data_IF_496261007946
#
_entry.id   IF_496261007946
#
_cell.length_a   1.000
_cell.length_b   1.000
_cell.length_c   1.000
_cell.angle_alpha   90.00
_cell.angle_beta   90.00
_cell.angle_gamma   90.00
#
_symmetry.space_group_name_H-M   'P 1'
#
loop_
_entity.id
_entity.type
_entity.pdbx_description
1 polymer ?
#
# COMPACT_ATOMS: atom_id res chain seq x y z
N UNK A 1 -29.02 -11.80 17.10
CA UNK A 1 -27.90 -11.15 17.43
C UNK A 1 -27.34 -10.84 16.12
N UNK A 2 -27.05 -9.80 16.08
CA UNK A 2 -26.65 -9.25 14.36
C UNK A 2 -24.86 -9.12 14.19
N UNK A 3 -24.49 -9.51 12.81
CA UNK A 3 -22.86 -10.55 12.51
C UNK A 3 -22.16 -8.97 12.87
N UNK A 4 -20.83 -9.71 12.94
CA UNK A 4 -19.77 -8.32 12.83
C UNK A 4 -19.62 -8.02 11.28
N UNK A 5 -19.45 -6.94 10.78
CA UNK A 5 -19.17 -6.64 8.99
C UNK A 5 -18.27 -5.90 8.91
N UNK A 6 -17.50 -6.41 8.19
CA UNK A 6 -16.11 -6.07 7.49
C UNK A 6 -16.11 -5.49 6.22
N UNK A 7 -16.22 -4.19 5.67
CA UNK A 7 -16.75 -3.36 4.50
C UNK A 7 -14.74 -3.47 3.99
N UNK A 8 -14.79 -4.17 2.77
CA UNK A 8 -13.65 -4.60 2.16
C UNK A 8 -12.80 -5.88 2.23
N UNK A 9 -12.62 -6.49 1.24
CA UNK A 9 -11.81 -7.11 0.96
C UNK A 9 -10.50 -7.44 0.70
N UNK A 10 -9.63 -6.73 0.71
CA UNK A 10 -8.32 -6.24 0.47
C UNK A 10 -7.82 -6.45 2.13
N UNK A 11 -6.38 -6.61 2.06
CA UNK A 11 -5.17 -7.13 2.91
C UNK A 11 -5.68 -7.45 4.67
N UNK A 12 -6.06 -6.11 5.00
CA UNK A 12 -6.83 -5.65 6.17
C UNK A 12 -8.03 -6.48 6.58
N UNK A 13 -9.02 -6.38 5.57
CA UNK A 13 -10.39 -6.88 5.78
C UNK A 13 -10.21 -8.95 5.91
N UNK A 14 -9.32 -9.11 5.28
CA UNK A 14 -9.48 -10.75 5.40
C UNK A 14 -8.10 -11.06 6.73
N UNK A 15 -7.17 -9.85 7.08
CA UNK A 15 -6.09 -10.37 7.77
C UNK A 15 -7.11 -10.34 9.39
N UNK A 16 -8.16 -9.59 9.50
CA UNK A 16 -9.43 -9.06 10.35
C UNK A 16 -9.99 -10.61 10.57
N UNK A 17 -10.52 -10.80 9.28
CA UNK A 17 -11.20 -12.07 9.40
C UNK A 17 -10.71 -13.32 9.90
N UNK A 18 -9.61 -13.42 9.40
CA UNK A 18 -8.63 -15.09 9.80
C UNK A 18 -8.14 -14.63 11.10
N UNK A 19 -7.92 -13.50 11.87
CA UNK A 19 -7.31 -13.51 13.18
C UNK A 19 -8.72 -13.46 14.01
N UNK A 20 -9.82 -12.94 13.95
CA UNK A 20 -10.80 -12.96 15.02
C UNK A 20 -11.61 -14.87 14.42
N UNK A 21 -11.30 -15.30 13.75
CA UNK A 21 -11.39 -16.57 13.59
C UNK A 21 -10.63 -17.90 13.97
N UNK A 22 -9.70 -17.16 14.47
CA UNK A 22 -9.00 -17.90 15.83
C UNK A 22 -9.52 -18.14 16.83
N UNK A 23 -10.17 -16.87 17.42
CA UNK A 23 -10.73 -16.70 18.52
C UNK A 23 -11.79 -17.09 19.00
N UNK A 24 -12.81 -16.60 17.84
CA UNK A 24 -14.31 -17.05 17.89
C UNK A 24 -14.54 -17.49 16.57
N UNK A 25 -14.96 -19.49 16.70
CA UNK A 25 -15.31 -20.19 14.80
C UNK A 25 -16.78 -19.71 15.08
N UNK A 26 -17.70 -18.97 16.21
CA UNK A 26 -18.93 -19.25 15.95
C UNK A 26 -19.76 -17.98 15.95
N UNK A 27 -19.22 -16.83 15.87
CA UNK A 27 -19.95 -15.54 15.55
C UNK A 27 -20.29 -15.48 14.26
N UNK A 28 -21.47 -14.84 13.82
CA UNK A 28 -21.30 -14.38 12.70
C UNK A 28 -20.76 -13.68 12.01
N UNK A 29 -19.97 -13.37 11.03
CA UNK A 29 -19.40 -12.47 10.47
C UNK A 29 -19.74 -12.41 8.80
N UNK A 30 -19.71 -11.08 8.85
CA UNK A 30 -20.09 -10.55 7.22
C UNK A 30 -19.24 -9.59 6.13
N UNK A 31 -18.57 -10.51 5.57
CA UNK A 31 -17.94 -9.78 4.57
C UNK A 31 -18.29 -8.58 3.46
N UNK A 32 -18.29 -7.58 3.35
CA UNK A 32 -19.20 -6.75 1.83
C UNK A 32 -17.99 -5.69 1.39
N UNK A 33 -18.14 -6.39 -0.38
CA UNK A 33 -17.28 -5.60 -0.69
C UNK A 33 -17.55 -5.30 -2.54
N UNK A 34 -16.82 -4.37 -3.01
CA UNK A 34 -17.39 -3.70 -4.36
C UNK A 34 -16.79 -4.44 -5.20
N UNK A 35 -15.86 -5.47 -4.99
CA UNK A 35 -15.17 -6.58 -6.08
C UNK A 35 -15.39 -7.82 -6.39
N UNK A 36 -14.42 -8.30 -6.60
CA UNK A 36 -14.81 -9.74 -6.45
C UNK A 36 -14.33 -10.91 -5.42
N UNK A 37 -13.98 -9.86 -4.39
CA UNK A 37 -13.34 -10.66 -3.15
C UNK A 37 -11.79 -11.47 -3.19
N UNK A 38 -11.44 -11.79 -4.29
CA UNK A 38 -9.66 -12.55 -5.06
C UNK A 38 -9.11 -12.32 -3.47
N UNK A 39 -8.82 -12.94 -2.93
CA UNK A 39 -7.47 -12.61 -1.97
C UNK A 39 -6.75 -13.27 -2.61
N UNK A 40 -5.35 -12.18 -2.07
CA UNK A 40 -3.92 -12.03 -2.57
C UNK A 40 -3.41 -11.53 -1.71
N UNK A 41 -2.09 -11.23 -1.81
CA UNK A 41 -0.88 -10.77 -1.12
C UNK A 41 -0.62 -9.36 -2.12
N UNK A 42 -1.16 -8.44 -1.91
CA UNK A 42 -1.15 -7.25 -2.90
C UNK A 42 0.36 -6.59 -3.11
N UNK A 43 1.29 -6.70 -1.97
CA UNK A 43 2.64 -6.56 -2.49
C UNK A 43 3.61 -7.16 -3.57
N UNK A 44 2.37 -8.72 -4.09
CA UNK A 44 3.03 -8.92 -5.13
C UNK A 44 2.96 -8.74 -6.04
N UNK A 45 1.94 -7.84 -6.50
CA UNK A 45 1.60 -7.11 -7.61
C UNK A 45 2.82 -6.25 -8.26
N UNK A 46 3.86 -5.70 -7.54
CA UNK A 46 4.98 -4.97 -8.24
C UNK A 46 6.30 -5.60 -8.06
N UNK A 47 6.06 -7.50 -7.93
CA UNK A 47 7.38 -7.89 -8.43
C UNK A 47 7.03 -9.57 -8.84
N UNK A 48 5.79 -9.33 -9.39
CA UNK A 48 5.41 -10.62 -9.89
C UNK A 48 5.65 -10.81 -11.60
N UNK A 49 5.92 -10.29 -12.27
CA UNK A 49 6.95 -10.32 -13.75
C UNK A 49 8.33 -10.78 -13.54
N UNK A 50 9.01 -10.43 -12.92
CA UNK A 50 10.27 -11.71 -12.91
C UNK A 50 9.78 -12.83 -12.41
N UNK A 51 9.16 -12.98 -11.10
CA UNK A 51 8.41 -14.46 -10.78
C UNK A 51 7.99 -14.95 -12.22
N UNK A 52 7.81 -14.82 -13.14
CA UNK A 52 6.92 -14.76 -14.63
C UNK A 52 5.06 -15.39 -13.99
N UNK A 53 4.87 -14.81 -12.84
CA UNK A 53 3.55 -15.66 -12.13
C UNK A 53 2.57 -14.76 -13.07
N UNK A 54 1.41 -15.68 -13.32
CA UNK A 54 0.48 -15.20 -14.13
C UNK A 54 -0.41 -14.51 -13.14
N UNK A 55 -1.31 -13.76 -13.59
CA UNK A 55 -2.60 -12.96 -12.23
C UNK A 55 -3.24 -14.22 -11.87
N UNK A 56 -3.37 -15.27 -12.11
CA UNK A 56 -4.48 -16.27 -11.25
C UNK A 56 -3.53 -17.08 -10.54
N UNK A 57 -2.47 -17.29 -10.90
CA UNK A 57 -1.53 -17.64 -10.05
C UNK A 57 -1.46 -16.89 -8.96
N UNK A 58 -1.46 -15.34 -9.00
CA UNK A 58 -1.07 -14.42 -7.56
C UNK A 58 -2.55 -14.60 -6.08
N UNK A 59 -3.84 -15.03 -7.20
CA UNK A 59 -5.19 -15.57 -6.41
C UNK A 59 -4.43 -16.81 -5.10
N UNK A 60 -4.87 -16.38 -3.74
CA UNK A 60 -5.02 -17.36 -2.69
C UNK A 60 -6.32 -18.25 -2.87
N UNK A 61 -7.21 -17.65 -3.29
CA UNK A 61 -8.77 -17.81 -2.77
C UNK A 61 -9.58 -16.66 -3.72
N UNK A 62 -10.49 -17.56 -3.75
CA UNK A 62 -12.18 -16.65 -4.59
C UNK A 62 -13.24 -16.58 -3.10
N UNK A 63 -14.02 -15.17 -3.71
CA UNK A 63 -14.89 -15.18 -2.45
C UNK A 63 -15.68 -16.79 -1.77
N UNK A 64 -15.97 -17.83 -2.64
CA UNK A 64 -16.21 -18.92 -2.17
C UNK A 64 -15.58 -19.80 -0.95
N UNK A 65 -14.13 -19.69 -1.97
CA UNK A 65 -13.11 -20.66 -0.72
C UNK A 65 -12.89 -19.99 0.30
N UNK A 66 -12.73 -18.54 0.35
CA UNK A 66 -12.67 -17.89 1.66
C UNK A 66 -13.92 -17.65 2.00
N UNK A 67 -14.96 -17.68 2.06
CA UNK A 67 -16.08 -17.65 2.72
C UNK A 67 -16.20 -19.25 3.82
N UNK A 68 -16.14 -20.23 3.01
CA UNK A 68 -15.53 -21.80 3.79
C UNK A 68 -14.99 -21.75 4.42
N UNK A 69 -13.56 -21.16 3.70
CA UNK A 69 -12.14 -21.46 5.08
C UNK A 69 -12.28 -20.70 6.29
N UNK A 70 -13.09 -19.64 6.30
CA UNK A 70 -13.25 -18.84 7.43
C UNK A 70 -14.60 -18.43 8.20
N UNK A 71 -15.72 -19.47 7.85
CA UNK A 71 -17.05 -19.77 8.21
C UNK A 71 -17.48 -17.91 7.88
N UNK A 72 -17.81 -17.76 7.16
CA UNK A 72 -18.56 -16.15 7.18
C UNK A 72 -19.11 -15.76 5.64
N UNK A 73 -19.95 -15.35 5.44
CA UNK A 73 -21.08 -14.78 4.12
C UNK A 73 -19.85 -13.59 3.58
N UNK A 74 -19.57 -14.01 2.12
CA UNK A 74 -19.07 -12.44 1.69
C UNK A 74 -19.86 -12.37 0.67
N UNK A 75 -20.16 -10.85 0.40
CA UNK A 75 -20.97 -10.59 -0.74
C UNK A 75 -20.58 -9.29 -1.61
N UNK A 76 -20.05 -10.03 -3.08
CA UNK A 76 -19.36 -9.42 -3.71
C UNK A 76 -20.08 -8.59 -4.30
N UNK A 77 -19.48 -7.76 -5.13
CA UNK A 77 -19.99 -6.71 -6.26
C UNK A 77 -21.23 -5.99 -5.14
N UNK A 78 -21.09 -5.61 -4.06
CA UNK A 78 -21.81 -4.97 -3.25
C UNK A 78 -21.26 -3.12 -2.66
N UNK A 79 -21.90 -2.85 -2.98
CA UNK A 79 -21.52 -1.32 -2.74
C UNK A 79 -21.86 -0.72 -1.47
N UNK A 80 -21.03 -0.25 -0.25
CA UNK A 80 -21.95 0.24 0.95
C UNK A 80 -21.79 2.05 0.24
N UNK A 81 -23.51 2.12 0.35
CA UNK A 81 -24.27 3.61 0.12
C UNK A 81 -23.96 4.55 1.45
N UNK A 82 -24.30 3.73 2.39
CA UNK A 82 -24.51 4.33 3.82
C UNK A 82 -24.33 4.21 4.84
N UNK A 83 -23.63 4.15 5.70
CA UNK A 83 -23.55 3.61 7.37
C UNK A 83 -24.81 4.73 8.08
N UNK A 84 -25.60 4.04 9.12
CA UNK A 84 -26.56 4.80 9.95
C UNK A 84 -25.57 4.30 11.05
N UNK A 85 -24.87 5.42 11.63
CA UNK A 85 -24.51 4.68 13.19
C UNK A 85 -25.54 4.41 14.57
N UNK A 86 -26.50 5.32 14.29
CA UNK A 86 -27.64 5.37 15.39
C UNK A 86 -28.35 3.79 15.36
N UNK A 87 -28.49 3.33 14.56
CA UNK A 87 -29.57 2.06 14.06
C UNK A 87 -28.68 1.09 13.69
N UNK A 88 -27.27 1.11 13.43
CA UNK A 88 -26.57 -0.11 13.17
C UNK A 88 -26.71 -0.30 12.07
N UNK A 89 -27.22 -0.04 11.11
CA UNK A 89 -27.87 0.11 9.67
C UNK A 89 -26.37 0.18 8.40
N UNK A 90 -26.32 -0.43 7.36
CA UNK A 90 -25.81 -0.10 6.16
C UNK A 90 -26.37 -0.11 4.81
N UNK A 91 -26.38 1.09 4.36
CA UNK A 91 -27.80 1.07 3.02
C UNK A 91 -26.45 0.25 1.79
N UNK A 92 -26.81 -0.99 1.34
CA UNK A 92 -25.89 -1.65 0.46
C UNK A 92 -26.40 -1.56 -1.09
N UNK A 93 -25.67 -1.18 -2.25
CA UNK A 93 -26.49 -1.51 -3.27
C UNK A 93 -25.61 -2.71 -3.94
N UNK A 94 -26.72 -3.79 -4.65
CA UNK A 94 -26.05 -4.57 -5.75
C UNK A 94 -26.97 -4.55 -7.15
N UNK A 95 -26.27 -4.23 -8.53
CA UNK A 95 -26.86 -4.68 -9.66
C UNK A 95 -28.00 -3.49 -9.64
N UNK A 96 -27.40 -2.25 -9.00
CA UNK A 96 -28.93 -1.14 -8.75
C UNK A 96 -30.04 -1.35 -7.70
N UNK A 97 -29.99 -2.54 -7.00
CA UNK A 97 -31.11 -3.10 -6.08
C UNK A 97 -30.21 -2.36 -4.86
N UNK A 98 -31.13 -1.79 -3.64
CA UNK A 98 -30.78 -1.57 -2.52
C UNK A 98 -31.38 -2.24 -1.74
N UNK A 99 -30.42 -2.48 -0.68
CA UNK A 99 -31.07 -3.45 0.24
C UNK A 99 -30.27 -2.71 1.92
N UNK A 100 -30.46 -3.30 2.44
CA UNK A 100 -30.68 -3.38 4.50
C UNK A 100 -29.57 -4.07 4.79
N UNK A 101 -28.34 -4.28 5.69
CA UNK A 101 -27.89 -4.41 6.61
C UNK A 101 -27.24 -4.46 7.74
N UNK A 102 -27.68 -5.22 8.91
CA UNK A 102 -27.69 -4.91 10.40
C UNK A 102 -26.16 -5.43 10.63
N UNK A 103 -25.89 -4.45 11.54
CA UNK A 103 -24.52 -5.23 12.26
C UNK A 103 -24.71 -4.80 13.97
N UNK A 104 -23.87 -5.58 14.35
CA UNK A 104 -23.16 -5.86 15.63
C UNK A 104 -22.06 -4.71 16.01
N UNK A 105 -21.02 -5.12 15.28
CA UNK A 105 -19.99 -4.41 14.98
C UNK A 105 -19.20 -3.94 13.75
N UNK A 106 -18.92 -3.15 13.67
CA UNK A 106 -18.45 -2.14 11.54
C UNK A 106 -16.93 -2.33 11.63
N UNK A 107 -16.60 -2.56 10.68
CA UNK A 107 -14.69 -2.79 10.78
C UNK A 107 -15.09 -2.56 9.24
N UNK A 108 -14.16 -0.66 9.13
CA UNK A 108 -13.94 0.08 7.90
C UNK A 108 -12.46 -0.53 7.68
N UNK A 109 -12.33 -1.32 6.49
CA UNK A 109 -11.12 -2.38 5.88
C UNK A 109 -11.46 -1.68 4.42
N UNK A 110 -11.19 -0.80 4.03
CA UNK A 110 -11.38 0.07 2.55
C UNK A 110 -10.36 0.78 1.68
N UNK A 111 -9.36 0.12 2.58
CA UNK A 111 -7.83 0.76 1.97
C UNK A 111 -7.83 2.25 1.58
N UNK A 112 -6.77 2.04 0.22
CA UNK A 112 -6.70 3.47 -0.55
C UNK A 112 -7.04 3.58 -1.88
N UNK A 113 -6.77 4.24 -2.36
CA UNK A 113 -7.07 4.69 -4.04
C UNK A 113 -5.64 5.23 -4.02
N UNK A 114 -5.72 5.11 -5.76
CA UNK A 114 -4.43 5.73 -6.43
C UNK A 114 -4.72 7.41 -6.66
N UNK A 115 -3.56 8.11 -6.26
CA UNK A 115 -3.86 9.22 -6.71
C UNK A 115 -4.07 9.44 -8.15
N UNK A 116 -4.60 10.03 -9.21
CA UNK A 116 -4.61 10.52 -10.37
C UNK A 116 -4.13 12.11 -10.26
N UNK A 117 -2.93 11.87 -11.32
CA UNK A 117 -2.40 13.16 -11.60
C UNK A 117 -3.38 14.00 -12.88
N UNK A 118 -3.26 15.16 -12.88
CA UNK A 118 -4.34 16.68 -13.70
C UNK A 118 -2.85 16.09 -14.98
N UNK A 119 -2.58 15.44 -15.43
CA UNK A 119 -1.81 14.98 -16.97
C UNK A 119 -2.96 15.53 -17.88
N UNK A 120 -2.73 16.24 -19.09
CA UNK A 120 -2.97 17.03 -20.50
C UNK A 120 -2.68 16.02 -21.30
N UNK A 121 -3.75 16.00 -22.50
CA UNK A 121 -3.31 15.30 -23.84
C UNK A 121 -4.43 14.31 -23.75
N UNK A 122 -4.83 13.71 -24.82
CA UNK A 122 -5.32 12.27 -25.38
C UNK A 122 -4.82 10.89 -24.63
N UNK A 123 -3.94 11.08 -24.49
CA UNK A 123 -3.12 9.84 -23.42
C UNK A 123 -3.54 9.83 -22.13
N UNK A 124 -3.53 10.66 -21.24
CA UNK A 124 -4.01 10.61 -20.56
C UNK A 124 -4.87 10.01 -19.29
N UNK A 125 -6.02 9.25 -20.29
CA UNK A 125 -7.16 8.36 -19.83
C UNK A 125 -6.28 6.99 -19.66
N UNK A 126 -5.21 6.58 -20.48
CA UNK A 126 -5.00 5.51 -20.59
C UNK A 126 -3.39 5.38 -19.95
N UNK A 127 -3.35 6.26 -18.66
CA UNK A 127 -1.62 5.83 -17.72
C UNK A 127 -2.54 4.61 -17.25
N UNK A 128 -1.86 3.94 -16.55
CA UNK A 128 -2.68 2.62 -15.98
C UNK A 128 -1.90 2.92 -14.29
N UNK A 129 -2.56 2.61 -13.47
CA UNK A 129 -2.27 2.53 -12.28
C UNK A 129 -2.45 0.93 -12.01
N UNK A 130 -2.06 0.57 -10.79
CA UNK A 130 -2.16 -0.97 -10.43
C UNK A 130 -2.23 -1.00 -8.95
N UNK A 131 -3.39 -1.28 -8.74
CA UNK A 131 -3.78 -0.80 -7.05
C UNK A 131 -4.68 -2.45 -6.67
N UNK A 132 -5.41 -2.76 -7.42
CA UNK A 132 -5.34 -4.38 -7.21
C UNK A 132 -5.42 -5.66 -8.27
N UNK A 133 -5.74 -6.39 -8.29
CA UNK A 133 -5.25 -7.61 -9.06
C UNK A 133 -5.90 -7.50 -10.72
N UNK A 134 -7.32 -6.87 -10.60
CA UNK A 134 -7.90 -6.91 -12.29
C UNK A 134 -6.44 -5.63 -12.40
N UNK A 135 -6.37 -4.23 -12.45
CA UNK A 135 -5.75 -3.18 -12.83
C UNK A 135 -4.20 -4.15 -13.45
N UNK A 136 -3.47 -5.16 -12.58
CA UNK A 136 -2.35 -5.72 -12.23
C UNK A 136 -2.70 -6.62 -13.98
N UNK A 137 -3.42 -7.18 -14.26
CA UNK A 137 -3.86 -7.93 -15.11
C UNK A 137 -4.19 -6.89 -16.29
N UNK A 138 -5.01 -5.99 -16.50
CA UNK A 138 -4.72 -5.11 -17.49
C UNK A 138 -3.47 -4.71 -18.13
N UNK A 139 -2.72 -4.08 -17.09
CA UNK A 139 -0.93 -3.67 -17.14
C UNK A 139 -0.56 -5.02 -18.01
N UNK A 140 -0.48 -6.00 -17.39
CA UNK A 140 0.40 -6.91 -18.35
C UNK A 140 -0.34 -7.40 -19.72
N UNK A 141 -1.60 -7.48 -19.55
CA UNK A 141 -1.96 -7.31 -21.36
C UNK A 141 -1.62 -6.31 -22.17
N UNK A 142 -1.29 -5.39 -21.56
CA UNK A 142 -0.99 -4.01 -22.70
C UNK A 142 0.92 -4.49 -22.87
N UNK A 143 1.44 -5.02 -21.87
CA UNK A 143 2.99 -4.92 -21.40
C UNK A 143 2.72 -5.92 -22.89
N UNK A 144 2.32 -7.16 -22.97
CA UNK A 144 2.47 -8.36 -23.60
C UNK A 144 2.04 -7.62 -25.02
N UNK A 145 0.96 -7.01 -25.26
CA UNK A 145 0.68 -6.46 -26.91
C UNK A 145 1.64 -5.45 -27.17
N UNK A 146 3.00 -5.00 -26.39
CA UNK A 146 4.14 -4.23 -27.09
C UNK A 146 5.10 -4.90 -27.03
N UNK A 147 6.10 -4.80 -28.60
CA UNK A 147 6.67 -5.23 -29.18
C UNK A 147 8.25 -4.67 -28.73
N UNK A 148 8.41 -2.93 -28.16
CA UNK A 148 9.42 -1.89 -27.98
C UNK A 148 9.67 -2.38 -26.43
N UNK A 149 8.74 -2.46 -25.31
CA UNK A 149 8.88 -2.61 -24.23
C UNK A 149 9.14 -1.64 -23.45
N UNK A 150 8.93 0.07 -23.99
CA UNK A 150 9.42 1.47 -23.68
C UNK A 150 8.29 1.59 -22.32
N UNK A 151 8.82 1.35 -20.86
CA UNK A 151 7.87 1.74 -19.86
C UNK A 151 8.41 3.27 -19.08
N UNK A 152 7.28 3.99 -19.27
CA UNK A 152 7.49 5.22 -18.60
C UNK A 152 6.72 4.64 -17.03
N UNK A 153 7.06 5.15 -16.10
CA UNK A 153 6.91 5.37 -14.63
C UNK A 153 6.96 6.79 -14.21
N UNK A 154 5.54 6.93 -13.40
CA UNK A 154 5.79 8.46 -13.32
C UNK A 154 5.31 7.84 -11.58
N UNK A 155 6.77 8.08 -11.09
CA UNK A 155 6.54 8.43 -9.32
C UNK A 155 8.23 7.41 -9.13
N UNK A 156 9.19 7.77 -8.52
CA UNK A 156 10.24 7.29 -7.58
C UNK A 156 10.15 7.14 -6.48
N UNK A 157 9.00 6.73 -5.84
CA UNK A 157 8.57 6.55 -4.50
C UNK A 157 8.44 4.70 -4.60
N UNK A 158 8.63 4.31 -3.31
CA UNK A 158 8.53 2.26 -3.04
C UNK A 158 8.05 1.71 -3.92
N UNK A 159 6.90 1.90 -4.50
CA UNK A 159 5.80 1.26 -5.62
C UNK A 159 6.58 1.28 -7.15
N UNK A 160 6.92 2.63 -7.57
CA UNK A 160 7.22 2.81 -8.62
C UNK A 160 9.35 2.48 -8.86
N UNK A 161 9.83 2.62 -7.49
CA UNK A 161 11.08 1.65 -7.53
C UNK A 161 10.98 0.13 -7.93
N UNK A 162 9.99 -0.74 -7.43
CA UNK A 162 9.95 -2.25 -7.45
C UNK A 162 9.31 -2.10 -8.22
N UNK A 163 8.38 -1.40 -9.36
CA UNK A 163 7.61 -1.96 -10.26
C UNK A 163 9.15 -1.75 -11.73
N UNK A 164 9.66 -0.64 -11.45
CA UNK A 164 11.11 -0.47 -12.04
C UNK A 164 12.03 -1.71 -12.12
N UNK A 165 12.25 -2.53 -10.93
CA UNK A 165 13.56 -3.49 -11.23
C UNK A 165 12.84 -4.41 -11.69
N UNK A 166 11.43 -4.86 -11.51
CA UNK A 166 10.28 -6.20 -11.52
C UNK A 166 10.72 -6.25 -13.26
N UNK A 167 9.78 -4.66 -14.13
CA UNK A 167 10.12 -5.11 -15.49
C UNK A 167 11.91 -4.88 -16.36
N UNK A 168 12.47 -4.11 -15.73
CA UNK A 168 13.76 -4.30 -15.85
C UNK A 168 14.49 -5.69 -16.01
N UNK A 169 14.31 -6.73 -15.26
CA UNK A 169 14.41 -8.19 -14.52
C UNK A 169 13.84 -9.08 -15.90
N UNK A 170 12.49 -8.08 -16.82
CA UNK A 170 11.78 -8.67 -17.91
C UNK A 170 12.56 -7.88 -18.81
N UNK A 171 13.11 -7.94 -19.32
CA UNK A 171 14.23 -6.96 -20.85
C UNK A 171 12.82 -5.75 -21.02
N UNK A 172 12.19 -5.11 -20.21
CA UNK A 172 11.89 -3.73 -20.33
C UNK A 172 13.17 -2.69 -20.38
N UNK A 173 12.61 -1.64 -20.98
CA UNK A 173 13.25 -0.37 -20.81
C UNK A 173 12.46 0.80 -20.21
N UNK A 174 13.16 0.83 -18.85
CA UNK A 174 12.43 1.54 -18.02
C UNK A 174 12.42 3.20 -17.94
N UNK A 175 12.25 4.30 -17.80
CA UNK A 175 12.26 5.48 -17.02
C UNK A 175 11.63 5.83 -16.27
N UNK A 176 11.83 6.25 -14.90
CA UNK A 176 11.06 6.83 -13.98
C UNK A 176 11.32 8.28 -13.89
N UNK A 177 10.06 9.09 -14.24
CA UNK A 177 9.89 10.28 -13.80
C UNK A 177 9.07 10.53 -12.20
N UNK A 178 10.15 11.65 -11.71
CA UNK A 178 10.10 12.04 -10.83
C UNK A 178 9.72 13.88 -10.05
N UNK A 179 9.46 14.01 -9.50
CA UNK A 179 9.29 15.42 -8.70
C UNK A 179 9.89 15.53 -7.43
N UNK A 180 10.71 15.02 -7.26
CA UNK A 180 11.84 14.64 -5.86
C UNK A 180 12.89 14.14 -6.65
N UNK A 181 14.01 15.31 -6.13
CA UNK A 181 15.36 14.74 -6.90
C UNK A 181 15.92 13.60 -6.95
N UNK A 182 15.58 12.99 -5.75
CA UNK A 182 16.31 11.81 -5.65
C UNK A 182 15.12 10.53 -5.53
N UNK A 183 15.25 9.29 -5.79
CA UNK A 183 14.27 8.06 -5.57
C UNK A 183 14.31 8.11 -3.96
N UNK A 184 13.23 7.52 -3.60
CA UNK A 184 12.52 7.64 -1.91
C UNK A 184 13.03 8.90 -1.27
N UNK A 185 12.75 9.92 -1.74
CA UNK A 185 13.41 11.13 -1.24
C UNK A 185 13.33 11.22 -0.35
N UNK A 186 12.00 10.65 0.12
CA UNK A 186 10.99 11.36 1.90
C UNK A 186 11.47 10.07 3.22
N UNK A 187 12.22 8.94 2.46
CA UNK A 187 12.16 7.64 3.28
C UNK A 187 14.31 7.42 3.39
N UNK A 188 14.97 8.42 2.46
CA UNK A 188 15.92 8.39 2.34
C UNK A 188 17.00 9.17 3.01
N UNK A 189 18.00 9.79 3.44
CA UNK A 189 18.98 10.26 3.28
C UNK A 189 19.59 10.49 2.08
N UNK A 190 20.19 11.48 1.98
CA UNK A 190 20.56 11.94 0.23
C UNK A 190 21.32 10.65 -0.10
N UNK A 191 22.78 10.55 0.59
CA UNK A 191 23.51 9.74 0.11
C UNK A 191 23.86 8.37 -0.29
N UNK A 192 22.33 7.70 1.08
CA UNK A 192 21.71 6.40 0.71
C UNK A 192 21.09 6.69 -1.20
N UNK A 193 20.18 7.77 -0.85
CA UNK A 193 19.03 7.89 -1.98
C UNK A 193 19.91 7.76 -3.38
N UNK A 194 21.46 8.68 -3.35
CA UNK A 194 22.11 8.47 -4.24
C UNK A 194 22.54 7.12 -4.79
N UNK A 195 23.34 6.46 -3.85
CA UNK A 195 23.61 4.70 -4.38
C UNK A 195 22.54 3.89 -4.52
N UNK A 196 21.74 4.28 -3.67
CA UNK A 196 20.37 2.98 -4.37
C UNK A 196 19.86 3.29 -6.09
N UNK A 197 20.28 4.93 -6.62
CA UNK A 197 19.90 5.15 -7.45
C UNK A 197 20.58 4.76 -8.09
N UNK A 198 22.02 4.54 -8.21
CA UNK A 198 22.66 4.27 -8.99
C UNK A 198 22.81 2.64 -9.34
N UNK A 199 22.61 2.56 -8.12
CA UNK A 199 22.72 0.13 -8.28
C UNK A 199 21.51 -0.01 -9.11
N UNK A 200 20.30 1.04 -9.05
CA UNK A 200 19.24 0.82 -10.19
C UNK A 200 19.57 1.16 -11.49
N UNK A 201 20.43 2.10 -11.42
CA UNK A 201 20.65 2.74 -12.88
C UNK A 201 21.53 1.76 -13.81
N UNK A 202 22.80 1.32 -12.80
CA UNK A 202 23.71 0.06 -13.45
C UNK A 202 22.91 -1.25 -14.05
N UNK A 203 21.49 -1.51 -13.59
CA UNK A 203 20.62 -2.60 -14.45
C UNK A 203 20.17 -1.92 -15.70
N UNK A 204 20.17 -0.79 -15.85
CA UNK A 204 20.05 -0.04 -17.47
C UNK A 204 18.47 0.60 -16.91
N UNK A 205 18.01 0.82 -16.12
CA UNK A 205 16.70 2.03 -14.96
C UNK A 205 17.69 3.02 -15.54
N UNK A 206 16.50 3.89 -16.69
CA UNK A 206 16.80 5.98 -16.48
C UNK A 206 15.68 5.93 -15.54
N UNK A 207 16.62 7.30 -14.72
CA UNK A 207 15.84 8.36 -13.95
C UNK A 207 15.63 9.77 -14.63
N UNK A 208 14.44 10.23 -14.40
CA UNK A 208 14.20 11.96 -14.94
C UNK A 208 13.98 12.30 -13.35
N UNK A 209 14.56 12.56 -12.70
CA UNK A 209 14.12 13.43 -11.24
C UNK A 209 14.24 14.91 -11.35
N UNK A 210 13.69 15.74 -10.58
CA UNK A 210 13.36 17.04 -10.24
C UNK A 210 12.57 17.79 -11.12
N UNK A 211 11.12 16.49 -11.86
CA UNK A 211 10.10 17.18 -12.66
C UNK A 211 9.29 16.51 -12.95
N UNK A 212 8.37 16.76 -13.70
CA UNK A 212 6.61 15.80 -13.80
C UNK A 212 6.46 16.08 -15.27
N UNK A 213 5.07 15.45 -15.30
CA UNK A 213 4.87 15.07 -16.62
C UNK A 213 3.82 15.99 -16.59
N UNK A 214 3.87 16.60 -18.07
CA UNK A 214 2.89 18.11 -18.57
C UNK A 214 1.74 17.32 -19.28
N UNK A 215 1.80 16.22 -20.30
CA UNK A 215 1.13 16.32 -21.21
C UNK A 215 1.58 14.30 -21.87
N UNK A 216 0.83 13.63 -21.79
CA UNK A 216 1.02 12.39 -23.07
C UNK A 216 -0.07 12.58 -23.75
N UNK A 217 0.34 12.46 -24.99
CA UNK A 217 -0.56 12.00 -26.44
C UNK A 217 -0.26 11.00 -27.04
N UNK A 218 -1.13 10.54 -27.66
CA UNK A 218 -1.47 9.02 -28.27
C UNK A 218 -0.68 9.36 -29.73
N UNK A 219 0.07 8.49 -30.44
CA UNK A 219 1.21 8.38 -31.32
C UNK A 219 0.14 7.41 -32.41
N UNK A 220 0.46 7.37 -33.64
CA UNK A 220 -0.69 6.91 -34.63
C UNK A 220 -0.41 5.33 -34.78
N UNK A 221 1.01 4.59 -34.27
CA UNK A 221 1.47 3.24 -33.67
C UNK A 221 0.47 2.33 -32.44
N UNK A 222 -0.20 3.52 -31.48
CA UNK A 222 -0.63 3.54 -30.52
C UNK A 222 0.23 3.52 -29.41
N UNK A 223 1.44 3.91 -29.68
CA UNK A 223 2.67 4.59 -28.50
C UNK A 223 2.25 5.85 -27.87
N UNK A 224 2.85 6.18 -27.33
CA UNK A 224 2.37 7.30 -26.21
C UNK A 224 3.81 7.96 -26.66
N UNK A 225 3.29 9.72 -26.36
CA UNK A 225 4.65 10.67 -26.11
C UNK A 225 4.44 11.64 -24.60
N UNK A 226 5.09 11.01 -24.37
CA UNK A 226 5.18 11.78 -22.53
C UNK A 226 6.25 13.08 -22.83
N UNK A 227 5.56 14.04 -22.54
CA UNK A 227 5.94 15.47 -22.80
C UNK A 227 6.40 16.31 -20.85
N UNK A 228 7.62 16.26 -21.00
CA UNK A 228 8.11 16.77 -19.52
C UNK A 228 7.64 18.36 -19.73
N UNK A 229 7.55 19.62 -18.94
CA UNK A 229 7.31 21.27 -18.80
C UNK A 229 8.65 21.91 -19.60
N UNK A 230 9.97 20.87 -20.00
CA UNK A 230 10.76 21.61 -20.24
C UNK A 230 10.64 21.67 -21.89
N UNK A 231 9.81 20.95 -21.87
CA UNK A 231 9.99 20.61 -23.68
C UNK A 231 10.11 19.90 -24.06
N UNK A 232 10.88 18.73 -23.54
CA UNK A 232 11.51 17.02 -23.91
C UNK A 232 10.51 16.42 -23.54
N UNK A 233 10.61 15.47 -24.25
CA UNK A 233 9.63 14.27 -24.63
C UNK A 233 10.19 12.93 -24.97
N UNK A 234 9.33 11.80 -24.29
CA UNK A 234 9.78 10.29 -24.18
C UNK A 234 8.62 9.36 -24.87
N UNK A 235 9.19 8.87 -25.59
CA UNK A 235 8.41 7.54 -26.30
C UNK A 235 8.42 6.67 -25.28
N UNK A 236 6.82 5.93 -25.26
CA UNK A 236 6.54 5.06 -24.15
C UNK A 236 5.56 4.01 -24.73
N UNK A 237 5.64 2.62 -25.04
CA UNK A 237 4.30 1.91 -25.09
C UNK A 237 3.82 1.80 -23.91
N UNK A 238 3.62 2.03 -22.89
CA UNK A 238 3.08 2.02 -21.82
C UNK A 238 3.32 2.53 -20.73
N UNK A 239 2.51 3.53 -20.10
CA UNK A 239 2.75 4.81 -18.59
C UNK A 239 1.86 3.98 -17.82
N UNK A 240 2.88 3.80 -16.64
CA UNK A 240 1.86 3.82 -15.01
C UNK A 240 2.17 4.36 -14.09
N UNK A 241 1.20 5.33 -13.33
CA UNK A 241 1.52 5.74 -12.56
C UNK A 241 1.50 5.40 -10.91
N UNK A 242 2.45 5.62 -10.19
CA UNK A 242 3.08 5.01 -8.86
C UNK A 242 3.46 6.07 -8.22
N UNK A 243 2.50 7.36 -7.97
CA UNK A 243 2.91 8.57 -7.34
C UNK A 243 2.01 8.40 -5.88
N UNK A 244 1.96 7.77 -5.54
CA UNK A 244 1.15 7.28 -4.22
C UNK A 244 -0.21 6.66 -4.06
N UNK A 245 -1.03 6.74 -2.81
CA UNK A 245 -1.91 5.98 -2.72
C UNK A 245 -2.81 7.41 -1.69
N UNK A 246 -3.84 7.62 -1.80
CA UNK A 246 -4.86 8.33 -0.67
C UNK A 246 -5.89 7.50 0.19
N UNK A 247 -5.93 7.40 1.62
CA UNK A 247 -6.97 6.89 2.09
C UNK A 247 -8.23 6.99 1.38
N UNK A 248 -8.77 5.73 1.59
CA UNK A 248 -10.77 6.01 1.33
C UNK A 248 -11.57 6.40 2.38
N UNK A 249 -11.77 7.41 2.70
CA UNK A 249 -12.38 8.57 3.67
C UNK A 249 -13.83 8.91 3.38
N UNK A 250 -14.26 8.67 1.87
CA UNK A 250 -15.40 9.34 1.84
C UNK A 250 -16.58 8.43 2.65
N UNK A 251 -16.99 7.42 2.72
CA UNK A 251 -17.52 6.72 3.24
C UNK A 251 -18.05 7.25 4.92
N UNK A 252 -16.77 6.80 5.42
CA UNK A 252 -16.51 7.38 6.77
C UNK A 252 -17.05 8.88 7.15
N UNK A 253 -16.38 9.72 6.19
CA UNK A 253 -17.23 11.33 6.39
C UNK A 253 -18.23 10.90 5.83
N UNK A 254 -19.04 10.98 5.27
CA UNK A 254 -20.27 10.73 4.71
C UNK A 254 -21.50 10.21 6.56
N UNK A 255 -20.76 9.39 6.95
CA UNK A 255 -21.25 8.69 8.24
C UNK A 255 -21.03 9.38 9.34
N UNK A 256 -20.51 10.84 9.47
CA UNK A 256 -20.20 11.72 10.44
C UNK A 256 -18.85 11.39 11.41
N UNK A 257 -17.96 10.01 10.85
CA UNK A 257 -16.94 9.59 11.31
C UNK A 257 -15.84 10.17 11.06
N UNK A 258 -15.34 10.89 12.32
CA UNK A 258 -13.91 11.95 12.17
C UNK A 258 -12.98 11.58 10.87
N UNK A 259 -12.17 12.35 10.01
CA UNK A 259 -11.61 12.11 9.13
C UNK A 259 -10.36 13.33 9.53
N UNK A 260 -9.12 12.77 8.83
CA UNK A 260 -7.93 13.45 8.29
C UNK A 260 -7.17 13.21 7.02
N UNK A 261 -5.83 12.66 7.54
CA UNK A 261 -5.17 11.90 5.99
C UNK A 261 -6.16 10.65 5.55
N UNK A 262 -6.73 10.13 6.74
CA UNK A 262 -7.04 8.67 7.02
C UNK A 262 -8.73 8.60 7.66
N UNK A 263 -9.87 7.78 8.46
CA UNK A 263 -9.90 7.89 9.11
C UNK A 263 -9.64 7.60 10.59
N UNK A 264 -9.73 8.45 11.42
CA UNK A 264 -9.02 8.99 12.75
C UNK A 264 -9.48 7.78 13.96
N UNK A 265 -8.49 7.12 14.25
CA UNK A 265 -9.38 5.71 15.62
C UNK A 265 -8.21 6.29 16.50
N UNK A 266 -8.55 5.73 17.90
CA UNK A 266 -7.52 6.21 19.05
C UNK A 266 -6.80 4.46 18.68
N UNK A 267 -5.87 4.00 19.72
CA UNK A 267 -5.27 2.86 20.14
C UNK A 267 -6.02 1.15 20.01
N UNK A 268 -7.15 1.52 20.03
CA UNK A 268 -8.14 0.50 20.35
C UNK A 268 -9.00 0.27 18.60
N UNK A 269 -7.92 1.12 18.00
CA UNK A 269 -8.85 1.11 16.38
C UNK A 269 -10.26 1.90 16.76
N UNK A 270 -10.78 1.79 17.41
CA UNK A 270 -12.01 2.55 17.59
C UNK A 270 -12.29 4.05 17.37
N UNK A 271 -13.40 4.44 16.41
CA UNK A 271 -13.71 5.59 15.54
C UNK A 271 -14.65 6.55 16.57
N UNK A 272 -14.90 7.76 16.43
CA UNK A 272 -15.78 8.12 17.68
C UNK A 272 -16.71 7.88 17.38
N UNK A 273 -17.40 6.95 16.57
CA UNK A 273 -18.75 6.22 16.58
C UNK A 273 -18.95 5.06 16.97
N UNK A 274 -19.58 4.88 18.16
CA UNK A 274 -19.80 3.50 18.53
C UNK A 274 -20.11 2.47 17.99
N UNK A 275 -19.18 1.51 18.23
CA UNK A 275 -19.19 0.02 17.91
C UNK A 275 -18.65 -0.13 15.61
N UNK A 276 -18.02 1.39 15.51
CA UNK A 276 -17.00 1.17 14.42
C UNK A 276 -15.78 1.79 14.87
N UNK A 277 -15.10 0.75 13.66
CA UNK A 277 -14.06 0.15 13.90
C UNK A 277 -12.70 0.47 12.58
N UNK A 278 -11.90 1.07 12.53
CA UNK A 278 -11.00 1.55 11.36
C UNK A 278 -9.51 0.70 11.20
N UNK A 279 -9.16 -0.13 9.77
CA UNK A 279 -7.93 -0.53 9.76
C UNK A 279 -7.19 -0.64 8.42
N UNK A 280 -6.23 -0.76 8.25
CA UNK A 280 -5.16 -0.87 7.24
C UNK A 280 -4.94 0.40 6.46
N UNK A 281 -4.72 0.52 5.45
CA UNK A 281 -4.43 1.98 4.45
C UNK A 281 -5.25 3.06 5.00
N UNK A 282 -6.77 2.88 5.64
CA UNK A 282 -7.38 4.05 5.21
C UNK A 282 -7.27 4.61 6.86
N UNK A 283 -7.17 3.90 7.96
CA UNK A 283 -7.23 4.23 9.36
C UNK A 283 -5.72 5.07 9.66
N UNK A 284 -6.35 6.10 10.22
CA UNK A 284 -5.10 7.31 11.01
C UNK A 284 -4.98 7.02 12.91
N UNK A 285 -4.36 5.98 13.17
CA UNK A 285 -4.09 4.92 14.52
C UNK A 285 -3.33 6.78 15.12
N UNK A 286 -3.91 6.76 16.02
CA UNK A 286 -3.64 7.94 17.03
C UNK A 286 -2.69 9.07 16.07
N UNK A 287 -3.25 9.53 15.10
CA UNK A 287 -2.87 10.80 14.12
C UNK A 287 -1.84 9.89 13.32
N UNK A 288 -1.35 8.92 13.31
CA UNK A 288 -0.15 7.79 12.60
C UNK A 288 -0.77 7.08 11.23
N UNK A 289 -0.02 7.31 9.81
CA UNK A 289 -1.08 7.23 9.07
C UNK A 289 -0.05 5.44 8.77
N UNK A 290 0.13 4.63 8.47
CA UNK A 290 1.31 3.80 8.11
C UNK A 290 0.90 2.73 6.90
N UNK A 291 0.40 3.10 5.69
CA UNK A 291 0.06 1.99 5.11
C UNK A 291 1.05 0.93 4.33
N UNK A 292 1.34 0.08 5.47
CA UNK A 292 2.22 -1.08 5.13
C UNK A 292 1.53 -2.19 5.56
N UNK A 293 2.45 -3.37 5.55
CA UNK A 293 1.78 -4.84 5.81
C UNK A 293 2.10 -5.18 7.54
N UNK A 294 2.99 -4.67 8.12
CA UNK A 294 3.26 -5.23 9.05
C UNK A 294 1.88 -4.21 10.50
N UNK A 295 1.78 -2.93 9.83
CA UNK A 295 0.60 -2.05 11.15
C UNK A 295 -0.42 -3.05 10.78
N UNK A 296 -0.68 -3.27 9.44
CA UNK A 296 -2.15 -4.15 8.91
C UNK A 296 -1.71 -5.60 10.06
N UNK A 297 -1.26 -6.17 9.90
CA UNK A 297 -1.02 -7.40 10.93
C UNK A 297 -1.06 -7.01 12.48
N UNK A 298 -0.55 -6.20 13.01
CA UNK A 298 -0.70 -5.54 14.27
C UNK A 298 -2.16 -5.01 14.75
N UNK A 299 -2.87 -4.16 13.74
CA UNK A 299 -3.87 -4.07 13.67
C UNK A 299 -4.95 -4.57 14.08
N UNK A 300 -4.77 -5.94 13.11
CA UNK A 300 -5.83 -7.33 12.93
C UNK A 300 -6.19 -8.24 14.11
N UNK A 301 -4.66 -8.40 14.62
CA UNK A 301 -4.19 -9.00 16.31
C UNK A 301 -5.04 -7.89 16.92
N UNK A 302 -4.69 -7.24 17.31
CA UNK A 302 -5.38 -6.15 18.68
C UNK A 302 -6.96 -6.10 18.52
N UNK A 303 -7.50 -5.74 17.03
CA UNK A 303 -8.56 -5.87 16.75
C UNK A 303 -9.24 -7.10 16.89
N UNK A 304 -8.82 -8.27 16.78
CA UNK A 304 -9.59 -9.24 16.42
C UNK A 304 -10.07 -9.45 18.30
N UNK A 305 -9.29 -9.42 18.96
CA UNK A 305 -9.53 -9.78 20.57
C UNK A 305 -10.37 -8.68 21.14
N UNK A 306 -10.59 -7.60 20.33
CA UNK A 306 -11.72 -6.53 20.97
C UNK A 306 -13.03 -6.50 20.27
N UNK A 307 -13.02 -7.04 19.22
CA UNK A 307 -13.94 -7.95 18.36
C UNK A 307 -14.66 -8.95 19.46
N UNK A 308 -13.96 -9.79 19.92
CA UNK A 308 -14.14 -11.02 20.62
C UNK A 308 -14.51 -10.75 22.01
N UNK A 309 -14.24 -9.51 22.43
CA UNK A 309 -15.07 -9.00 23.86
C UNK A 309 -13.04 -8.87 25.04
N UNK A 310 -12.05 -8.88 24.50
CA UNK A 310 -10.61 -8.55 25.44
C UNK A 310 -10.47 -7.13 24.72
N UNK A 311 -10.51 -5.73 25.64
CA UNK A 311 -9.85 -4.61 24.87
C UNK A 311 -8.75 -4.47 24.72
N UNK A 312 -8.73 -4.37 23.49
CA UNK A 312 -6.85 -4.68 23.22
C UNK A 312 -6.26 -3.63 22.45
N UNK A 313 -5.04 -2.61 23.08
CA UNK A 313 -4.47 -1.52 22.45
C UNK A 313 -3.99 -1.96 21.34
N UNK A 314 -3.94 -1.40 19.98
CA UNK A 314 -2.71 -1.93 18.89
C UNK A 314 -1.17 -1.41 19.51
N UNK A 315 -0.22 -2.66 19.51
CA UNK A 315 1.04 -2.03 19.56
C UNK A 315 2.13 -2.20 18.21
N UNK A 316 2.89 -0.86 18.27
CA UNK A 316 3.76 -0.90 17.07
C UNK A 316 4.87 -0.87 17.22
N UNK A 317 5.64 -2.09 17.15
CA UNK A 317 7.16 -1.84 17.37
C UNK A 317 7.73 -1.53 16.30
N UNK A 318 8.89 -1.30 16.02
CA UNK A 318 10.25 -0.86 15.17
C UNK A 318 9.56 -1.96 13.95
N UNK A 319 8.82 -1.35 12.59
CA UNK A 319 8.58 -1.77 12.06
C UNK A 319 9.32 -1.74 10.44
N UNK A 320 10.50 -2.09 10.20
CA UNK A 320 11.09 -1.48 8.45
C UNK A 320 10.30 -2.43 7.55
N UNK A 321 10.55 -1.52 6.65
CA UNK A 321 9.81 -1.69 5.19
C UNK A 321 11.11 -2.47 4.42
N UNK A 322 11.10 -3.45 3.89
CA UNK A 322 11.79 -3.93 3.07
C UNK A 322 11.19 -3.98 1.41
N UNK A 323 12.01 -3.18 0.74
CA UNK A 323 11.86 -2.96 -0.73
C UNK A 323 11.97 -3.58 -1.44
N UNK A 324 11.07 -3.87 -2.54
CA UNK A 324 11.44 -5.48 -3.09
C UNK A 324 12.17 -4.88 -4.82
N UNK A 325 13.45 -4.49 -4.23
CA UNK A 325 14.06 -4.11 -5.47
C UNK A 325 15.59 -4.96 -5.27
N UNK A 326 15.69 -6.63 -6.10
CA UNK A 326 16.75 -7.12 -5.94
C UNK A 326 17.82 -6.73 -6.50
N UNK A 327 18.14 -5.99 -7.22
CA UNK A 327 18.85 -5.50 -7.89
C UNK A 327 19.71 -4.30 -6.62
N UNK A 328 19.25 -3.63 -5.95
CA UNK A 328 19.91 -2.93 -4.59
C UNK A 328 18.61 -3.14 -3.97
N UNK A 329 19.12 -4.58 -2.92
CA UNK A 329 18.07 -4.91 -1.74
C UNK A 329 18.22 -3.93 -0.85
N UNK A 330 17.12 -2.99 -0.32
CA UNK A 330 16.84 -1.92 0.51
C UNK A 330 16.10 -2.20 1.49
N UNK A 331 16.21 -2.21 2.83
CA UNK A 331 15.62 -1.83 4.20
C UNK A 331 15.28 -0.71 4.55
N UNK A 332 13.87 -0.07 4.99
CA UNK A 332 14.35 1.62 5.64
C UNK A 332 12.93 1.09 6.64
N UNK A 333 13.56 1.96 7.78
CA UNK A 333 13.10 1.67 9.03
C UNK A 333 12.89 3.47 9.35
N UNK A 334 11.79 4.66 8.64
CA UNK A 334 12.09 6.31 8.58
C UNK A 334 11.87 6.59 9.76
N UNK A 335 13.47 7.44 10.01
CA UNK A 335 13.04 8.30 11.13
C UNK A 335 11.81 9.22 11.56
N UNK A 336 11.21 9.36 12.44
CA UNK A 336 9.90 10.09 12.71
C UNK A 336 10.13 11.48 12.17
N UNK A 337 9.07 12.19 11.22
CA UNK A 337 9.08 13.49 10.77
C UNK A 337 9.24 14.57 11.85
N UNK A 338 9.06 14.32 13.20
CA UNK A 338 8.76 15.73 14.17
C UNK A 338 9.87 15.14 15.29
N UNK A 339 11.21 14.51 14.61
CA UNK A 339 12.44 14.33 15.48
C UNK A 339 13.37 14.53 14.43
N UNK A 340 13.98 15.73 15.16
CA UNK A 340 15.29 16.04 14.40
C UNK A 340 16.62 14.97 14.54
N UNK A 341 17.09 14.30 13.59
CA UNK A 341 17.95 13.16 13.54
C UNK A 341 18.99 13.49 13.01
N UNK A 342 20.76 13.36 13.69
CA UNK A 342 22.01 13.21 12.82
C UNK A 342 21.45 11.45 12.42
N UNK A 343 22.62 11.32 10.93
CA UNK A 343 22.92 10.28 10.62
C UNK A 343 23.99 10.03 10.44
N UNK A 344 24.30 8.87 10.82
CA UNK A 344 25.70 8.12 11.08
C UNK A 344 25.52 7.05 9.74
N UNK A 345 26.83 7.18 8.73
CA UNK A 345 26.51 6.04 7.84
C UNK A 345 27.66 5.07 7.49
N UNK A 346 28.16 4.03 7.68
CA UNK A 346 28.83 2.53 8.05
C UNK A 346 29.04 2.33 6.04
N UNK A 347 29.91 2.20 5.34
CA UNK A 347 30.40 1.91 4.20
C UNK A 347 30.29 -0.03 4.58
N UNK A 348 29.98 -0.67 3.34
CA UNK A 348 30.39 -1.71 3.62
C UNK A 348 30.78 -2.53 2.16
N UNK A 349 31.76 -3.21 1.88
CA UNK A 349 32.62 -3.66 0.32
C UNK A 349 30.84 -4.11 -0.68
N UNK A 350 29.82 -4.62 -0.07
CA UNK A 350 27.93 -4.55 -0.66
C UNK A 350 27.05 -3.52 -0.57
N UNK A 351 27.80 -2.56 -0.06
CA UNK A 351 26.48 -1.37 -0.03
C UNK A 351 26.69 -0.98 1.74
N UNK A 352 26.01 -0.11 2.13
CA UNK A 352 26.02 0.79 3.41
C UNK A 352 24.73 0.36 4.05
N UNK A 353 25.28 0.86 5.93
CA UNK A 353 24.17 1.28 6.66
C UNK A 353 24.00 2.44 7.45
N UNK A 354 23.18 3.49 7.16
CA UNK A 354 22.32 4.44 7.75
C UNK A 354 22.03 4.30 9.08
N UNK A 355 22.33 5.16 10.07
CA UNK A 355 22.12 5.25 11.32
C UNK A 355 21.37 6.74 11.71
N UNK A 356 19.61 6.98 12.20
CA UNK A 356 19.55 7.94 12.79
C UNK A 356 19.44 8.38 13.83
N UNK A 357 20.12 9.15 14.42
CA UNK A 357 19.97 9.25 16.21
C UNK A 357 19.55 10.31 16.44
N UNK A 358 19.12 10.90 17.77
CA UNK A 358 18.04 11.51 17.80
C UNK A 358 19.23 12.66 18.93
N UNK A 359 19.04 13.47 19.68
CA UNK A 359 19.64 14.80 20.47
C UNK A 359 20.17 13.84 21.79
N UNK A 360 19.68 12.41 22.60
CA UNK A 360 19.88 11.73 23.34
C UNK A 360 20.51 10.95 22.96
N UNK A 361 20.75 10.24 21.67
CA UNK A 361 21.98 9.46 21.08
C UNK A 361 20.75 8.21 21.15
N UNK A 362 19.30 8.28 21.23
CA UNK A 362 18.31 6.97 20.28
C UNK A 362 18.34 6.99 19.17
N UNK A 363 18.58 5.05 19.20
CA UNK A 363 18.08 5.53 17.48
C UNK A 363 17.23 5.21 17.16
N UNK A 364 16.49 5.87 16.22
CA UNK A 364 15.03 6.56 15.53
C UNK A 364 14.98 5.68 14.56
N UNK A 365 15.92 5.68 13.57
CA UNK A 365 15.17 5.16 12.28
C UNK A 365 16.71 4.44 11.81
N UNK A 366 16.96 4.01 10.15
CA UNK A 366 17.93 3.19 9.92
C UNK A 366 17.39 2.85 8.14
N UNK A 367 18.84 3.00 7.45
CA UNK A 367 18.44 2.00 6.22
C UNK A 367 19.75 1.26 5.93
N UNK A 368 19.12 0.18 5.06
CA UNK A 368 20.38 -1.05 5.26
C UNK A 368 19.88 -1.46 3.49
N UNK A 369 21.30 -0.39 2.99
CA UNK A 369 21.30 -1.17 1.31
C UNK A 369 22.29 -1.79 1.34
N UNK A 370 21.84 -2.95 0.74
CA UNK A 370 23.00 -4.25 0.29
C UNK A 370 22.42 -5.29 1.31
N UNK A 371 22.91 -6.51 0.77
CA UNK A 371 22.74 -7.64 1.52
C UNK A 371 23.49 -8.15 2.47
N UNK A 372 24.74 -7.54 2.66
CA UNK A 372 25.46 -8.02 4.25
C UNK A 372 24.74 -6.49 5.34
N UNK A 373 24.35 -5.65 4.76
CA UNK A 373 23.58 -4.45 5.52
C UNK A 373 22.31 -5.24 5.87
N UNK A 374 21.86 -5.44 5.22
CA UNK A 374 20.36 -6.09 5.51
C UNK A 374 20.14 -7.35 6.53
N UNK A 375 21.36 -8.05 7.18
CA UNK A 375 21.57 -9.13 8.07
C UNK A 375 21.45 -8.02 9.31
N UNK A 376 21.58 -6.54 9.06
CA UNK A 376 21.22 -6.59 10.55
C UNK A 376 19.88 -5.92 10.99
N UNK A 377 19.05 -5.77 10.24
CA UNK A 377 17.75 -5.22 10.26
C UNK A 377 17.14 -6.09 11.86
N UNK A 378 17.07 -7.03 12.10
CA UNK A 378 16.67 -8.12 13.39
C UNK A 378 17.64 -7.18 14.77
N UNK A 379 18.88 -6.84 14.65
CA UNK A 379 19.55 -6.05 15.45
C UNK A 379 19.10 -4.89 15.53
N UNK A 380 18.88 -3.91 14.83
CA UNK A 380 18.73 -2.69 14.96
C UNK A 380 17.43 -2.13 15.09
N UNK A 381 16.29 -3.34 14.50
CA UNK A 381 14.81 -2.97 15.04
C UNK A 381 14.36 -3.22 16.82
N UNK A 382 15.19 -4.08 17.16
CA UNK A 382 15.32 -4.20 18.56
C UNK A 382 16.15 -3.00 19.18
N UNK A 383 16.87 -1.64 18.63
CA UNK A 383 17.19 -0.52 19.26
C UNK A 383 16.39 0.27 19.35
N UNK A 384 15.46 0.60 18.22
CA UNK A 384 14.52 1.70 17.93
C UNK A 384 13.45 1.41 18.89
N UNK A 385 12.59 2.45 19.71
CA UNK A 385 11.83 2.46 20.28
C UNK A 385 10.45 1.89 19.88
N UNK A 386 9.38 1.84 20.30
CA UNK A 386 8.33 1.31 19.77
C UNK A 386 7.26 2.55 19.35
N UNK A 387 6.57 2.54 18.12
CA UNK A 387 6.55 4.04 17.58
C UNK A 387 4.76 3.84 18.58
N UNK A 388 4.45 2.84 18.93
CA UNK A 388 3.11 2.70 19.98
C UNK A 388 3.53 1.96 20.99
N UNK A 389 3.59 1.85 22.08
CA UNK A 389 4.37 0.91 23.18
C UNK A 389 2.97 0.15 23.48
N UNK A 390 3.23 -1.19 23.20
CA UNK A 390 2.45 -2.17 24.30
C UNK A 390 1.71 -1.41 25.44
N UNK A 391 0.40 -1.73 25.68
CA UNK A 391 -0.49 -1.17 26.51
C UNK A 391 0.55 -2.43 28.30
N UNK A 392 0.78 -1.49 29.38
CA UNK A 392 1.39 -2.21 30.61
C UNK A 392 0.33 -2.36 31.31
#
# INVERSE_FOLDING_TARGET
MHPIVIIGSGMAGYTVAREFRKLNPEQELVMICADDAINYAKPTLSNALAGKKAPEQIALGDAAKMGAQLNMRIEVHTWVKAIDAEQHLLTLEKDGVESQQAYAKLVLAVGANPIRLAISGDGSDDIHVVNNLNDYKAFREQLAARQDKRVVILGAGLIGCEFANDLQNTEHQVTVIDLAPQPLGRLLPEFIATAFKQNLEETGIHFVLGTTVDKVSKLDHGDYLVTLPDGRSLSADVVLSAVGLQPNITLAKEAGIHTSRGVLTNGLLETNLADIYAVGDCAEVNGTLLPYVMPIMQQARALAKTLNGETTQVHYPAMPVAVKTPAAPLTVLPAPVDVEVTWQNEELDDGMIAKAFDSTATLRGFVLLGPTAGKQRLALSKLVPDLIPAAV
#
